data_IF_636162767967
#
_entry.id   IF_636162767967
#
_cell.length_a   1.000
_cell.length_b   1.000
_cell.length_c   1.000
_cell.angle_alpha   90.00
_cell.angle_beta   90.00
_cell.angle_gamma   90.00
#
_symmetry.space_group_name_H-M   'P 1'
#
loop_
_entity.id
_entity.type
_entity.pdbx_description
1 polymer ?
#
# COMPACT_ATOMS: atom_id res chain seq x y z
N UNK A 1 14.62 39.94 8.00
CA UNK A 1 15.18 38.67 7.66
C UNK A 1 13.90 38.24 8.80
N UNK A 2 13.18 37.10 7.70
CA UNK A 2 12.49 36.19 7.52
C UNK A 2 13.36 34.91 7.49
N UNK A 3 12.56 33.59 8.44
CA UNK A 3 12.81 32.36 8.18
C UNK A 3 12.29 31.84 6.83
N UNK A 4 13.40 31.31 6.05
CA UNK A 4 13.09 31.10 5.23
C UNK A 4 12.53 29.31 5.86
N UNK A 5 11.24 28.77 5.09
CA UNK A 5 10.56 27.20 5.63
C UNK A 5 11.22 26.73 4.21
N UNK A 6 11.98 26.05 4.25
CA UNK A 6 12.74 25.05 3.29
C UNK A 6 11.87 23.77 3.77
N UNK A 7 10.88 23.42 2.94
CA UNK A 7 10.34 22.19 2.71
C UNK A 7 11.25 21.05 2.26
N UNK A 8 11.24 19.95 2.78
CA UNK A 8 12.16 18.76 2.49
C UNK A 8 11.76 17.64 1.77
N UNK A 9 12.07 17.58 0.83
CA UNK A 9 12.09 16.22 0.02
C UNK A 9 12.48 14.84 0.20
N UNK A 10 12.03 13.96 1.29
CA UNK A 10 11.91 12.86 1.12
C UNK A 10 10.72 12.20 0.20
N UNK A 11 10.22 10.97 0.05
CA UNK A 11 9.14 11.31 -0.83
C UNK A 11 7.92 11.31 -0.09
N UNK A 12 7.74 12.98 0.19
CA UNK A 12 6.31 13.22 0.49
C UNK A 12 5.51 12.99 -0.99
N UNK A 13 4.97 12.11 -0.52
CA UNK A 13 3.71 11.62 -1.36
C UNK A 13 2.43 12.97 -1.28
N UNK A 14 2.82 13.87 -2.39
CA UNK A 14 2.15 15.26 -2.51
C UNK A 14 0.43 15.11 -2.33
N UNK A 15 0.08 15.28 -1.19
CA UNK A 15 -1.38 14.95 -0.53
C UNK A 15 -1.51 13.61 0.16
N UNK A 16 -0.88 12.76 0.82
CA UNK A 16 -1.74 12.04 1.28
C UNK A 16 -2.40 12.79 2.59
N UNK A 17 -1.93 13.76 2.85
CA UNK A 17 -2.76 14.93 4.13
C UNK A 17 -4.07 15.27 3.35
N UNK A 18 -3.80 16.00 2.63
CA UNK A 18 -5.23 16.65 1.38
C UNK A 18 -6.24 15.62 1.17
N UNK A 19 -6.26 14.60 1.09
CA UNK A 19 -7.27 13.53 0.45
C UNK A 19 -7.19 13.10 1.95
N UNK A 20 -6.70 12.48 2.90
CA UNK A 20 -7.05 11.69 4.09
C UNK A 20 -8.24 13.02 4.88
N UNK A 21 -7.92 14.36 4.78
CA UNK A 21 -8.20 15.40 6.36
C UNK A 21 -10.03 15.61 5.00
N UNK A 22 -10.45 15.01 3.68
CA UNK A 22 -11.36 15.63 3.02
C UNK A 22 -12.36 14.47 3.68
N UNK A 23 -11.97 13.38 4.04
CA UNK A 23 -12.82 11.97 4.41
C UNK A 23 -12.85 12.61 6.24
N UNK A 24 -11.77 12.87 6.92
CA UNK A 24 -12.10 13.48 7.85
C UNK A 24 -12.86 14.49 8.23
N UNK A 25 -13.43 15.54 8.01
CA UNK A 25 -14.30 16.61 7.69
C UNK A 25 -15.29 16.88 8.10
N UNK A 26 -16.02 15.70 7.94
CA UNK A 26 -17.74 15.38 8.17
C UNK A 26 -18.27 14.33 8.95
N UNK A 27 -17.60 14.30 10.04
CA UNK A 27 -18.09 13.32 11.21
C UNK A 27 -18.58 14.75 12.34
N UNK A 28 -19.90 14.50 12.58
CA UNK A 28 -19.91 15.67 13.26
C UNK A 28 -20.99 13.94 13.77
N UNK A 29 -20.39 14.02 15.50
CA UNK A 29 -21.34 13.01 16.54
C UNK A 29 -22.81 13.00 16.65
N UNK A 30 -23.04 11.74 16.12
CA UNK A 30 -24.69 11.70 17.73
C UNK A 30 -23.64 11.39 18.69
N UNK A 31 -24.68 12.13 19.76
CA UNK A 31 -24.62 11.73 21.10
C UNK A 31 -24.52 10.38 21.64
N UNK A 32 -23.86 10.41 23.07
CA UNK A 32 -23.58 8.76 23.77
C UNK A 32 -24.80 8.67 24.13
N UNK A 33 -25.10 6.74 23.84
CA UNK A 33 -25.64 6.22 24.78
C UNK A 33 -24.33 4.78 25.33
N UNK A 34 -24.86 4.87 26.78
CA UNK A 34 -24.20 4.14 27.75
C UNK A 34 -24.63 2.84 27.91
N UNK A 35 -23.95 1.95 28.45
CA UNK A 35 -23.88 0.66 28.99
C UNK A 35 -23.69 -0.73 28.79
N UNK A 36 -22.66 -1.38 29.48
CA UNK A 36 -22.19 -2.95 29.30
C UNK A 36 -21.02 -3.05 29.54
N UNK A 37 -20.29 -4.17 30.34
CA UNK A 37 -19.01 -4.45 31.02
C UNK A 37 -18.01 -5.05 29.87
N UNK A 38 -17.27 -4.26 29.07
CA UNK A 38 -15.85 -4.47 28.41
C UNK A 38 -15.31 -5.60 28.56
N UNK A 39 -15.77 -6.87 27.60
CA UNK A 39 -14.81 -8.17 27.41
C UNK A 39 -13.49 -7.57 26.91
N UNK A 40 -12.28 -6.88 26.94
CA UNK A 40 -11.09 -6.57 26.51
C UNK A 40 -11.22 -7.97 25.37
N UNK A 41 -11.53 -8.28 24.39
CA UNK A 41 -10.73 -9.05 23.57
C UNK A 41 -9.53 -8.34 22.91
N UNK A 42 -8.58 -9.50 23.72
CA UNK A 42 -7.33 -8.80 23.14
C UNK A 42 -7.38 -9.78 21.55
N UNK A 43 -7.57 -9.37 20.46
CA UNK A 43 -7.18 -9.99 19.49
C UNK A 43 -5.74 -9.65 19.20
N UNK A 44 -5.22 -10.75 18.75
CA UNK A 44 -3.23 -10.71 18.03
C UNK A 44 -4.09 -10.38 16.67
N UNK A 45 -4.07 -9.12 16.06
CA UNK A 45 -4.71 -9.52 14.53
C UNK A 45 -3.87 -8.79 14.28
N UNK A 46 -2.60 -10.49 12.98
CA UNK A 46 -2.03 -9.83 12.33
C UNK A 46 -2.39 -11.51 11.19
N UNK A 47 -2.90 -10.87 9.94
CA UNK A 47 -2.89 -11.74 8.88
C UNK A 47 -4.65 -12.20 8.74
N UNK A 48 -5.35 -11.46 9.49
CA UNK A 48 -7.23 -11.90 8.99
C UNK A 48 -7.38 -10.95 8.18
N UNK A 49 -8.03 -12.07 6.84
CA UNK A 49 -8.68 -11.67 5.76
C UNK A 49 -9.94 -10.40 6.06
N UNK A 50 -9.88 -9.07 5.75
CA UNK A 50 -10.92 -8.07 5.20
C UNK A 50 -12.36 -8.89 4.73
N UNK A 51 -13.78 -9.24 5.38
CA UNK A 51 -15.00 -9.43 4.78
C UNK A 51 -15.88 -8.20 4.28
N UNK A 52 -16.15 -8.46 3.30
CA UNK A 52 -17.75 -7.20 3.22
C UNK A 52 -18.92 -8.27 3.10
N UNK A 53 -19.86 -7.98 4.19
CA UNK A 53 -20.88 -8.66 3.98
C UNK A 53 -22.24 -7.71 3.85
N UNK A 54 -23.57 -7.94 3.71
CA UNK A 54 -24.82 -7.15 3.93
C UNK A 54 -25.25 -7.33 4.48
N UNK A 55 -26.03 -6.20 5.70
CA UNK A 55 -27.21 -6.88 6.34
C UNK A 55 -27.93 -5.44 6.53
N UNK A 56 -29.12 -5.06 6.79
CA UNK A 56 -29.65 -4.02 7.16
C UNK A 56 -29.82 -3.03 5.94
N UNK A 57 -29.81 -3.34 4.86
CA UNK A 57 -29.28 -2.44 3.51
C UNK A 57 -28.09 -1.63 4.01
N UNK A 58 -27.13 -1.79 4.39
CA UNK A 58 -25.78 -1.25 4.75
C UNK A 58 -24.30 -2.37 4.69
N UNK A 59 -23.72 -1.82 3.88
CA UNK A 59 -21.95 -2.58 3.86
C UNK A 59 -21.36 -2.71 5.16
N UNK A 60 -21.33 -4.04 5.71
CA UNK A 60 -20.71 -4.36 6.75
C UNK A 60 -19.06 -4.85 6.69
N UNK A 61 -18.11 -4.56 7.54
CA UNK A 61 -16.46 -5.03 7.05
C UNK A 61 -16.02 -5.41 8.51
N UNK A 62 -15.87 -6.70 8.36
CA UNK A 62 -14.93 -7.04 9.90
C UNK A 62 -13.86 -8.32 9.22
N UNK A 63 -13.70 -9.11 10.24
CA UNK A 63 -12.13 -10.04 10.19
C UNK A 63 -12.93 -11.61 9.81
N UNK A 64 -14.41 -11.42 10.16
CA UNK A 64 -15.20 -12.79 10.05
C UNK A 64 -16.73 -12.38 10.16
N UNK A 65 -17.55 -13.34 9.52
CA UNK A 65 -18.64 -13.44 9.95
C UNK A 65 -19.18 -12.78 11.50
N UNK A 66 -20.16 -12.50 11.72
CA UNK A 66 -20.53 -12.16 13.54
C UNK A 66 -21.62 -13.79 13.22
N UNK A 67 -22.14 -13.90 14.31
CA UNK A 67 -23.33 -15.00 14.51
C UNK A 67 -24.60 -13.85 14.47
N UNK A 68 -24.39 -12.89 14.81
CA UNK A 68 -25.16 -11.61 15.08
C UNK A 68 -24.77 -10.56 14.25
N UNK A 69 -25.76 -9.82 13.49
CA UNK A 69 -25.92 -8.95 13.07
C UNK A 69 -25.00 -7.49 14.15
N UNK A 70 -24.51 -6.43 13.96
CA UNK A 70 -23.78 -5.78 15.30
C UNK A 70 -24.70 -4.38 14.86
N UNK A 71 -25.76 -4.68 14.11
CA UNK A 71 -26.27 -3.34 13.64
C UNK A 71 -27.76 -3.54 14.54
N UNK A 72 -28.31 -4.59 14.39
CA UNK A 72 -29.95 -4.85 14.69
C UNK A 72 -29.93 -5.97 15.61
N UNK A 73 -28.92 -6.88 15.92
CA UNK A 73 -28.58 -7.92 16.67
C UNK A 73 -29.52 -9.83 15.90
N UNK A 74 -29.64 -9.26 14.84
CA UNK A 74 -30.66 -10.58 14.01
C UNK A 74 -29.40 -10.91 13.67
N UNK A 75 -30.07 -12.83 13.54
CA UNK A 75 -29.24 -14.30 12.79
C UNK A 75 -28.64 -13.51 11.44
N UNK A 76 -27.35 -14.12 11.34
CA UNK A 76 -26.39 -13.82 9.87
C UNK A 76 -26.43 -15.60 8.97
N UNK A 77 -27.64 -15.89 9.79
CA UNK A 77 -27.45 -17.73 9.17
C UNK A 77 -28.13 -18.44 8.08
N UNK A 78 -28.96 -16.84 7.48
CA UNK A 78 -29.51 -17.33 5.85
C UNK A 78 -29.51 -15.87 4.47
N UNK A 79 -27.85 -16.08 4.64
CA UNK A 79 -27.74 -14.64 3.20
C UNK A 79 -27.83 -15.52 2.26
N UNK A 80 -29.13 -14.93 1.31
CA UNK A 80 -28.92 -15.42 0.20
C UNK A 80 -27.81 -15.10 -1.34
N UNK A 81 -27.17 -16.02 -1.92
CA UNK A 81 -25.99 -15.84 -2.58
C UNK A 81 -25.78 -14.59 -2.86
N UNK A 82 -26.38 -13.67 -3.18
CA UNK A 82 -26.34 -12.16 -3.71
C UNK A 82 -25.73 -11.47 -1.85
N UNK A 83 -25.47 -12.16 -1.13
CA UNK A 83 -25.42 -11.16 0.20
C UNK A 83 -24.17 -12.27 1.03
N UNK A 84 -23.89 -13.47 0.10
CA UNK A 84 -22.35 -13.93 0.59
C UNK A 84 -21.32 -12.98 0.85
N UNK A 85 -20.43 -12.74 2.18
CA UNK A 85 -19.35 -12.31 2.53
C UNK A 85 -18.06 -12.46 1.34
N UNK A 86 -17.49 -11.12 1.05
CA UNK A 86 -16.73 -11.13 -0.05
C UNK A 86 -15.15 -10.68 0.62
N UNK A 87 -14.12 -11.36 0.38
CA UNK A 87 -13.40 -11.20 0.63
C UNK A 87 -12.89 -9.95 0.22
N UNK A 88 -12.42 -8.93 0.95
CA UNK A 88 -11.38 -7.77 0.29
C UNK A 88 -10.02 -7.67 0.24
N UNK A 89 -9.36 -8.47 -1.10
CA UNK A 89 -8.10 -7.92 -1.30
C UNK A 89 -7.24 -7.11 -0.44
N UNK A 90 -6.05 -7.91 0.32
CA UNK A 90 -5.13 -7.00 1.16
C UNK A 90 -4.18 -6.54 -0.26
N UNK A 91 -3.66 -5.40 0.02
CA UNK A 91 -2.85 -4.73 -1.12
C UNK A 91 -1.34 -4.47 -1.00
N UNK A 92 -1.10 -5.45 0.53
CA UNK A 92 0.12 -5.37 0.51
C UNK A 92 0.55 -7.11 -0.13
N UNK A 93 2.10 -7.42 -0.17
CA UNK A 93 1.76 -8.64 -1.00
C UNK A 93 3.43 -9.02 -0.41
N UNK A 94 3.77 -10.04 -0.28
CA UNK A 94 5.22 -10.45 0.12
C UNK A 94 6.37 -9.98 -1.62
N UNK A 95 6.71 -8.80 -1.04
CA UNK A 95 8.23 -8.99 -1.76
C UNK A 95 8.80 -9.68 -2.40
N UNK A 96 9.28 -10.43 -2.01
CA UNK A 96 9.97 -11.49 -2.58
C UNK A 96 9.08 -12.80 -3.20
N UNK A 97 8.38 -12.70 -3.44
CA UNK A 97 7.32 -13.08 -4.32
C UNK A 97 7.15 -12.64 -5.91
N UNK A 98 7.48 -11.50 -6.14
CA UNK A 98 7.33 -10.53 -7.01
C UNK A 98 8.37 -10.55 -7.78
N UNK A 99 8.16 -10.36 -9.33
CA UNK A 99 9.11 -10.71 -10.08
C UNK A 99 9.15 -9.70 -10.80
N UNK A 100 10.23 -8.42 -11.13
CA UNK A 100 10.20 -7.69 -11.85
C UNK A 100 9.57 -6.28 -11.72
N UNK A 101 9.39 -6.18 -10.16
CA UNK A 101 8.36 -5.53 -9.71
C UNK A 101 9.13 -3.89 -9.03
N UNK A 102 8.53 -2.80 -8.92
CA UNK A 102 8.84 -2.00 -7.71
C UNK A 102 7.89 -2.05 -6.51
N UNK A 103 9.18 -1.98 -5.15
CA UNK A 103 8.14 -2.34 -4.41
C UNK A 103 8.31 -1.09 -3.45
N UNK A 104 7.51 -0.78 -2.67
CA UNK A 104 7.30 0.35 -1.67
C UNK A 104 7.37 -0.87 -0.52
N UNK A 105 7.83 -0.09 1.01
CA UNK A 105 7.72 -0.43 2.39
C UNK A 105 8.14 0.59 3.13
N UNK A 106 7.32 1.04 3.94
CA UNK A 106 7.86 2.23 5.35
C UNK A 106 8.82 1.86 5.51
N UNK A 107 10.00 3.01 5.89
CA UNK A 107 10.86 2.93 6.63
C UNK A 107 11.35 2.26 7.88
N UNK A 108 10.00 2.50 8.82
CA UNK A 108 9.57 2.27 10.17
C UNK A 108 8.43 1.09 10.73
N UNK A 109 8.30 -0.17 10.68
CA UNK A 109 8.10 -0.48 11.21
C UNK A 109 6.47 -1.16 9.39
N UNK A 110 5.34 -1.48 10.43
CA UNK A 110 4.63 -2.31 8.84
C UNK A 110 3.67 -1.23 9.05
N UNK A 111 3.15 -1.32 7.06
CA UNK A 111 1.64 -0.45 6.96
C UNK A 111 0.50 -0.70 7.71
N UNK A 112 0.23 -1.59 8.28
CA UNK A 112 -1.21 -1.63 8.91
C UNK A 112 -1.13 -1.58 10.36
N UNK A 113 0.29 -1.77 11.18
CA UNK A 113 0.48 -0.93 12.68
C UNK A 113 1.07 0.08 12.43
N UNK A 114 2.25 0.41 12.52
CA UNK A 114 2.83 1.61 12.52
C UNK A 114 2.68 2.83 11.91
N UNK A 115 2.74 2.55 10.28
CA UNK A 115 2.32 3.98 9.00
C UNK A 115 1.79 4.54 9.19
N UNK A 116 1.89 6.14 9.94
CA UNK A 116 1.15 6.62 9.81
C UNK A 116 0.60 7.99 8.68
N UNK A 117 0.80 7.53 7.85
CA UNK A 117 0.89 8.43 5.73
C UNK A 117 2.07 9.71 5.93
N UNK A 118 2.84 9.64 6.80
CA UNK A 118 3.71 11.14 6.80
C UNK A 118 5.07 10.28 6.90
N UNK A 119 5.39 9.34 7.84
CA UNK A 119 6.90 8.51 7.38
C UNK A 119 7.43 8.29 5.90
N UNK A 120 8.24 8.43 6.19
CA UNK A 120 9.41 7.96 4.86
C UNK A 120 8.86 6.41 4.54
N UNK A 121 8.81 6.68 2.67
CA UNK A 121 8.74 4.91 2.23
C UNK A 121 10.01 4.82 1.58
N UNK A 122 10.76 3.43 2.13
CA UNK A 122 11.46 2.76 1.18
C UNK A 122 11.31 2.31 0.36
N UNK A 123 12.31 2.00 -1.04
CA UNK A 123 11.75 1.41 -2.15
C UNK A 123 13.16 0.57 -2.89
N UNK A 124 12.46 -0.75 -3.57
CA UNK A 124 13.04 -1.34 -4.16
C UNK A 124 12.89 -2.01 -5.46
N UNK A 125 13.96 -3.07 -5.89
CA UNK A 125 13.58 -3.20 -7.74
C UNK A 125 13.76 -5.04 -7.19
N UNK A 126 12.43 -5.55 -7.68
CA UNK A 126 12.90 -7.52 -7.41
C UNK A 126 13.68 -7.80 -8.39
N UNK A 127 14.08 -8.73 -8.66
CA UNK A 127 14.88 -9.60 -9.82
C UNK A 127 13.66 -10.69 -9.87
N UNK A 128 14.06 -11.92 -10.79
CA UNK A 128 13.27 -12.54 -11.38
C UNK A 128 13.01 -13.83 -9.79
N UNK A 129 14.15 -14.09 -9.13
CA UNK A 129 13.85 -14.64 -7.84
C UNK A 129 13.45 -14.17 -6.56
N UNK A 130 12.80 -12.80 -6.71
CA UNK A 130 12.59 -12.13 -5.64
C UNK A 130 13.67 -11.35 -4.46
N UNK A 131 14.43 -11.35 -5.45
CA UNK A 131 15.51 -10.55 -4.39
C UNK A 131 15.49 -9.29 -4.46
N UNK A 132 15.40 -8.14 -3.72
CA UNK A 132 14.92 -6.62 -3.42
C UNK A 132 16.68 -6.03 -3.81
N UNK A 133 17.00 -5.52 -4.69
CA UNK A 133 17.65 -4.49 -4.93
C UNK A 133 17.64 -3.11 -4.11
N UNK A 134 18.07 -2.51 -3.41
CA UNK A 134 17.79 -1.43 -2.80
C UNK A 134 19.05 -0.38 -2.79
N UNK A 135 19.28 1.28 -2.54
CA UNK A 135 19.90 1.78 -2.41
C UNK A 135 20.03 2.72 -1.11
N UNK A 136 20.68 2.93 -0.27
CA UNK A 136 20.79 3.19 0.98
C UNK A 136 22.29 3.87 0.93
N UNK A 137 22.34 4.70 2.07
CA UNK A 137 23.38 5.36 3.14
C UNK A 137 24.76 3.96 2.93
N UNK A 138 24.75 2.98 3.09
CA UNK A 138 25.76 1.78 2.46
C UNK A 138 25.74 1.20 1.52
N UNK A 139 25.16 1.96 0.44
CA UNK A 139 25.32 1.67 -1.11
C UNK A 139 23.99 0.78 -1.75
N UNK A 140 24.13 0.01 -2.35
CA UNK A 140 23.51 -1.07 -3.22
C UNK A 140 23.42 -2.44 -2.25
N UNK A 141 22.02 -2.67 -1.58
CA UNK A 141 21.40 -3.79 -0.88
C UNK A 141 21.18 -4.85 -1.92
N UNK A 142 21.10 -6.18 -1.46
CA UNK A 142 20.50 -7.54 -1.55
C UNK A 142 19.81 -8.16 -0.94
N UNK A 143 18.14 -7.71 -1.20
CA UNK A 143 17.26 -8.00 0.29
C UNK A 143 17.19 -9.51 0.14
N UNK A 144 17.15 -10.61 0.78
CA UNK A 144 15.66 -11.61 0.57
C UNK A 144 15.15 -12.21 1.76
N UNK A 145 15.16 -10.77 2.58
CA UNK A 145 13.87 -10.49 3.33
C UNK A 145 13.61 -9.08 3.92
N UNK A 146 12.48 -8.86 4.23
CA UNK A 146 12.07 -7.26 5.38
C UNK A 146 11.42 -6.92 4.08
N UNK A 147 11.01 -7.36 2.91
CA UNK A 147 9.96 -7.01 1.67
C UNK A 147 8.85 -7.76 2.07
N UNK A 148 8.16 -8.42 2.64
CA UNK A 148 7.32 -9.18 3.12
C UNK A 148 6.08 -8.50 3.28
N UNK A 149 5.69 -7.50 3.51
CA UNK A 149 4.63 -6.61 3.73
C UNK A 149 4.85 -5.20 2.45
N UNK A 150 4.68 -5.25 1.27
CA UNK A 150 5.19 -4.06 0.36
C UNK A 150 4.17 -3.88 -0.35
N UNK A 151 4.30 -2.54 -1.16
CA UNK A 151 3.05 -2.79 -2.13
C UNK A 151 4.60 -3.01 -3.54
N UNK A 152 3.27 -3.90 -4.31
CA UNK A 152 4.03 -4.17 -5.43
C UNK A 152 3.42 -3.47 -6.67
N UNK A 153 4.70 -2.46 -7.36
CA UNK A 153 4.29 -2.08 -8.96
C UNK A 153 4.89 -3.28 -10.23
N UNK A 154 4.27 -4.00 -10.94
CA UNK A 154 5.13 -5.01 -11.78
C UNK A 154 5.49 -4.28 -12.97
N UNK A 155 6.85 -3.90 -13.22
CA UNK A 155 7.34 -3.87 -14.29
C UNK A 155 6.92 -3.96 -15.86
N UNK A 156 7.39 -5.36 -16.02
CA UNK A 156 7.10 -6.19 -16.70
C UNK A 156 5.77 -6.03 -17.21
N UNK A 157 5.67 -6.09 -18.27
CA UNK A 157 3.89 -5.83 -18.87
C UNK A 157 3.92 -7.35 -19.38
N UNK A 158 3.11 -8.17 -19.98
CA UNK A 158 2.65 -9.21 -21.14
C UNK A 158 3.49 -9.33 -22.38
N UNK A 159 3.27 -8.01 -22.58
CA UNK A 159 4.27 -7.85 -24.01
C UNK A 159 5.80 -7.76 -23.70
N UNK A 160 6.05 -7.48 -22.61
CA UNK A 160 8.10 -7.78 -22.26
C UNK A 160 8.25 -8.99 -21.68
N UNK A 161 7.73 -9.92 -21.93
CA UNK A 161 8.80 -11.08 -21.69
C UNK A 161 9.64 -11.35 -22.59
N UNK A 162 10.04 -11.74 -23.23
CA UNK A 162 11.42 -11.18 -23.86
C UNK A 162 12.59 -10.78 -22.67
N UNK A 163 11.99 -9.56 -22.52
CA UNK A 163 12.76 -8.42 -20.90
C UNK A 163 13.25 -9.64 -19.38
N UNK A 164 12.44 -10.31 -19.70
CA UNK A 164 12.35 -11.07 -18.30
C UNK A 164 14.12 -12.15 -18.21
N UNK A 165 14.06 -12.45 -19.03
CA UNK A 165 15.16 -13.28 -19.65
C UNK A 165 16.80 -12.43 -19.39
N UNK A 166 16.92 -10.92 -19.24
CA UNK A 166 17.94 -10.17 -19.54
C UNK A 166 17.48 -9.31 -17.91
N UNK A 167 16.63 -9.14 -17.23
CA UNK A 167 16.10 -8.09 -16.23
C UNK A 167 17.60 -8.61 -14.96
N UNK A 168 17.59 -9.76 -14.68
CA UNK A 168 18.73 -10.08 -13.91
C UNK A 168 19.90 -9.67 -14.08
N UNK A 169 20.26 -9.75 -14.91
CA UNK A 169 21.39 -9.39 -15.49
C UNK A 169 21.49 -7.90 -15.61
N UNK A 170 20.84 -6.95 -15.89
CA UNK A 170 20.71 -5.43 -16.24
C UNK A 170 20.59 -5.16 -15.17
N UNK A 171 19.89 -5.28 -14.08
CA UNK A 171 19.77 -5.13 -12.78
C UNK A 171 21.15 -5.63 -12.08
N UNK A 172 21.57 -6.38 -11.94
CA UNK A 172 23.22 -6.71 -11.64
C UNK A 172 23.91 -5.74 -12.26
N UNK A 173 24.26 -5.91 -13.74
CA UNK A 173 25.04 -4.59 -14.48
C UNK A 173 25.18 -3.35 -13.92
N UNK A 174 23.66 -2.84 -13.48
CA UNK A 174 23.54 -1.78 -13.11
C UNK A 174 23.75 -1.03 -11.99
N UNK A 175 23.26 -2.26 -10.75
CA UNK A 175 23.69 -2.18 -9.69
C UNK A 175 25.04 -2.47 -9.34
N UNK A 176 25.91 -3.49 -10.16
CA UNK A 176 27.61 -2.95 -9.87
C UNK A 176 27.97 -1.51 -10.30
N UNK A 177 27.60 -1.18 -11.34
CA UNK A 177 27.80 0.82 -12.01
C UNK A 177 27.99 1.28 -9.94
N UNK A 178 29.55 1.77 -10.48
CA UNK A 178 30.30 3.05 -9.70
C UNK A 178 29.28 4.02 -9.33
N UNK A 179 28.36 4.66 -9.75
CA UNK A 179 27.15 5.25 -10.08
C UNK A 179 26.60 5.53 -8.68
N UNK A 180 26.22 3.98 -8.27
CA UNK A 180 25.76 3.31 -6.66
C UNK A 180 26.58 3.45 -5.07
N UNK A 181 27.69 4.04 -5.72
CA UNK A 181 28.82 3.54 -4.18
C UNK A 181 28.01 4.25 -2.99
N UNK A 182 28.41 3.59 -2.04
CA UNK A 182 27.69 4.47 -0.60
C UNK A 182 27.93 6.10 -0.60
N UNK A 183 29.42 6.49 -0.98
CA UNK A 183 29.97 8.10 -1.06
C UNK A 183 29.09 8.85 -1.80
N UNK A 184 28.07 8.72 -2.50
CA UNK A 184 27.48 8.91 -3.17
C UNK A 184 26.06 9.39 -3.38
N UNK A 185 25.89 8.67 -1.81
CA UNK A 185 24.25 8.88 -1.54
C UNK A 185 24.17 10.25 -1.11
N UNK A 186 23.12 10.54 -1.36
CA UNK A 186 22.52 11.88 -1.22
C UNK A 186 20.96 11.71 -1.32
N UNK A 187 20.16 11.81 0.70
CA UNK A 187 19.20 11.72 0.90
C UNK A 187 18.21 12.42 -0.34
N UNK A 188 18.54 13.53 -0.58
CA UNK A 188 17.02 14.39 -1.31
C UNK A 188 17.17 14.24 -2.83
N UNK A 189 18.08 13.83 -3.31
CA UNK A 189 18.66 13.56 -5.02
C UNK A 189 19.31 12.21 -5.47
N UNK A 190 20.00 11.88 -4.66
CA UNK A 190 20.45 10.46 -5.04
C UNK A 190 20.19 9.32 -3.98
N UNK A 191 18.86 8.65 -3.85
CA UNK A 191 18.72 8.17 -3.48
C UNK A 191 17.73 6.62 -3.45
N UNK A 192 16.85 6.12 -2.83
CA UNK A 192 16.56 5.07 -3.38
C UNK A 192 15.65 5.08 -4.71
N UNK A 193 15.03 6.09 -4.32
CA UNK A 193 13.65 6.83 -5.28
C UNK A 193 14.60 7.06 -6.80
N UNK A 194 15.80 7.98 -6.76
CA UNK A 194 16.79 7.70 -8.16
C UNK A 194 17.36 6.61 -8.45
N UNK A 195 17.82 5.61 -8.07
CA UNK A 195 18.32 4.20 -8.41
C UNK A 195 16.95 3.16 -9.02
N UNK A 196 15.79 3.25 -8.63
CA UNK A 196 14.69 2.48 -8.64
C UNK A 196 14.21 3.27 -10.11
N UNK A 197 14.02 4.52 -10.18
CA UNK A 197 13.47 5.76 -11.74
C UNK A 197 14.74 5.11 -12.25
N UNK A 198 16.12 5.56 -12.31
CA UNK A 198 17.05 5.39 -12.77
C UNK A 198 16.95 3.99 -13.88
N UNK A 199 16.65 3.09 -13.16
CA UNK A 199 16.96 1.85 -13.71
C UNK A 199 15.68 1.58 -14.81
N UNK A 200 14.39 2.05 -14.43
CA UNK A 200 13.14 1.60 -14.54
C UNK A 200 13.19 2.70 -16.33
N UNK A 201 14.30 3.80 -15.99
CA UNK A 201 14.13 4.56 -17.70
C UNK A 201 14.80 3.96 -18.37
N UNK A 202 16.12 3.36 -17.95
CA UNK A 202 17.11 2.45 -18.62
C UNK A 202 16.18 1.58 -19.63
N UNK A 203 15.26 0.83 -18.61
CA UNK A 203 14.65 -0.35 -19.30
C UNK A 203 13.38 0.48 -20.40
N UNK A 204 13.11 1.81 -19.98
CA UNK A 204 12.08 2.18 -20.78
C UNK A 204 12.65 2.65 -21.91
N UNK A 205 14.31 3.04 -22.33
CA UNK A 205 14.73 3.66 -23.39
C UNK A 205 15.11 2.48 -24.12
N UNK A 206 15.51 1.23 -24.09
CA UNK A 206 15.32 -0.24 -24.35
C UNK A 206 14.75 -0.65 -25.28
N UNK A 207 13.65 -0.30 -24.54
CA UNK A 207 11.86 -0.34 -25.44
C UNK A 207 11.62 0.70 -26.90
N UNK A 208 12.13 1.27 -26.47
CA UNK A 208 11.84 2.69 -26.91
C UNK A 208 10.43 3.29 -27.01
N UNK A 209 10.70 3.33 -25.45
CA UNK A 209 9.84 4.48 -24.78
C UNK A 209 10.25 5.38 -24.16
N UNK A 210 9.31 6.51 -23.57
CA UNK A 210 9.64 7.88 -23.02
C UNK A 210 9.72 7.52 -22.02
N UNK A 211 11.09 8.50 -21.45
CA UNK A 211 11.31 7.71 -20.14
C UNK A 211 10.82 8.70 -19.33
N UNK A 212 10.06 8.24 -18.02
CA UNK A 212 9.58 9.03 -16.91
C UNK A 212 10.16 10.16 -16.06
N UNK A 213 9.60 10.89 -15.44
CA UNK A 213 10.38 11.80 -14.32
C UNK A 213 9.79 11.55 -13.35
N UNK A 214 10.06 11.54 -11.95
CA UNK A 214 9.90 11.05 -10.65
C UNK A 214 8.19 11.30 -10.72
N UNK A 215 7.74 12.70 -11.00
CA UNK A 215 6.40 12.97 -10.61
C UNK A 215 5.54 12.21 -11.28
N UNK A 216 5.71 12.09 -12.71
CA UNK A 216 5.27 10.96 -13.68
C UNK A 216 4.83 9.57 -13.41
N UNK A 217 5.96 9.19 -12.85
CA UNK A 217 6.10 7.93 -12.37
C UNK A 217 5.20 7.18 -11.17
N UNK A 218 5.55 8.54 -10.26
CA UNK A 218 5.05 8.74 -8.97
C UNK A 218 2.93 8.40 -9.45
N UNK A 219 2.85 9.95 -9.95
CA UNK A 219 1.39 9.94 -9.96
C UNK A 219 0.68 9.01 -11.02
N UNK A 220 1.06 7.89 -11.74
CA UNK A 220 0.87 7.31 -12.89
C UNK A 220 1.16 5.59 -12.09
N UNK A 221 2.09 5.37 -11.50
CA UNK A 221 1.77 4.18 -11.05
C UNK A 221 1.99 3.90 -9.40
N UNK A 222 2.38 4.95 -8.77
CA UNK A 222 2.32 4.43 -6.87
C UNK A 222 1.40 5.18 -6.61
N UNK A 223 0.44 6.29 -6.95
CA UNK A 223 -0.34 6.71 -6.13
C UNK A 223 -1.46 5.79 -6.17
N UNK A 224 -1.77 5.23 -7.28
CA UNK A 224 -3.01 4.44 -7.51
C UNK A 224 -3.25 3.34 -6.22
N UNK A 225 -1.82 2.90 -6.13
CA UNK A 225 -1.72 2.27 -5.66
C UNK A 225 -1.64 1.85 -3.51
N UNK A 226 -1.03 2.99 -3.20
CA UNK A 226 -0.90 4.08 -1.76
C UNK A 226 -2.22 4.66 -1.85
N UNK A 227 -3.46 4.66 -2.40
CA UNK A 227 -4.45 5.15 -2.63
C UNK A 227 -5.19 4.01 -2.08
N UNK A 228 -5.01 2.84 -2.86
CA UNK A 228 -5.68 1.58 -2.10
C UNK A 228 -5.20 0.97 -0.81
N UNK A 229 -4.11 1.02 -0.56
CA UNK A 229 -3.44 0.86 0.87
C UNK A 229 -3.98 1.84 1.37
N UNK A 230 -4.17 3.09 1.44
CA UNK A 230 -4.31 3.76 2.73
C UNK A 230 -6.05 3.52 3.14
N UNK A 231 -7.11 3.17 2.14
CA UNK A 231 -8.08 2.85 2.54
C UNK A 231 -8.40 1.62 3.25
N UNK A 232 -7.42 0.28 2.75
CA UNK A 232 -7.29 -0.68 3.62
C UNK A 232 -6.58 -0.19 5.13
N UNK A 233 -5.65 0.42 5.34
CA UNK A 233 -4.81 0.39 6.43
C UNK A 233 -6.31 1.61 7.38
N UNK A 234 -6.91 1.92 7.07
CA UNK A 234 -7.98 3.52 7.49
C UNK A 234 -9.36 2.27 7.68
N UNK A 235 -9.52 0.99 7.50
CA UNK A 235 -10.56 0.13 7.34
C UNK A 235 -10.02 -0.87 8.41
N UNK A 236 -8.92 -1.54 8.67
CA UNK A 236 -8.22 -2.61 9.03
C UNK A 236 -8.39 -1.75 10.53
N UNK A 237 -7.86 -1.15 10.51
CA UNK A 237 -7.76 -0.09 11.66
C UNK A 237 -8.73 -0.09 12.73
N UNK A 238 -10.07 0.53 12.13
CA UNK A 238 -11.36 0.56 12.53
C UNK A 238 -12.21 -0.12 13.10
N UNK A 239 -11.65 -1.52 11.83
CA UNK A 239 -12.23 -2.91 12.80
C UNK A 239 -11.63 -3.58 14.01
N UNK A 240 -10.37 -3.55 13.86
CA UNK A 240 -9.46 -3.95 14.84
C UNK A 240 -9.70 -2.82 16.37
N UNK A 241 -9.91 -1.77 16.15
CA UNK A 241 -10.46 -1.04 17.10
C UNK A 241 -11.90 -1.04 17.57
N UNK A 242 -13.09 -1.62 16.77
CA UNK A 242 -14.30 -1.24 16.86
C UNK A 242 -15.02 -2.89 16.85
N UNK A 243 -14.16 -3.65 16.57
CA UNK A 243 -14.51 -5.42 15.93
C UNK A 243 -15.24 -4.98 14.36
N UNK A 244 -16.02 -4.26 13.80
CA UNK A 244 -16.37 -4.11 12.63
C UNK A 244 -16.48 -2.55 12.33
N UNK A 245 -16.72 -2.26 10.94
CA UNK A 245 -17.02 -0.73 10.24
C UNK A 245 -18.33 -0.76 9.05
N UNK A 246 -18.77 0.21 8.78
CA UNK A 246 -20.06 0.13 8.28
C UNK A 246 -19.59 1.56 7.36
N UNK A 247 -19.92 0.83 5.86
CA UNK A 247 -19.85 1.73 5.48
C UNK A 247 -21.19 3.13 5.56
N UNK A 248 -21.14 4.23 5.39
CA UNK A 248 -21.76 5.63 5.48
C UNK A 248 -22.76 5.50 4.58
N UNK A 249 -22.14 4.75 3.22
CA UNK A 249 -23.55 5.27 2.01
C UNK A 249 -23.88 3.87 1.46
N UNK A 250 -24.59 3.58 1.11
CA UNK A 250 -25.46 2.20 -0.15
C UNK A 250 -25.07 2.56 -1.04
N UNK A 251 -24.26 1.14 -1.66
CA UNK A 251 -23.74 0.97 -2.84
C UNK A 251 -24.33 1.24 -3.39
N UNK A 252 -24.05 2.11 -4.58
CA UNK A 252 -24.70 2.51 -5.87
C UNK A 252 -24.97 1.19 -6.54
N UNK A 253 -26.51 1.09 -6.55
CA UNK A 253 -27.38 -0.17 -7.01
C UNK A 253 -26.40 -0.10 -8.45
N UNK A 254 -26.32 -1.67 -8.78
CA UNK A 254 -25.93 -1.69 -10.01
C UNK A 254 -26.58 -1.97 -11.04
N UNK A 255 -27.06 -1.00 -11.71
CA UNK A 255 -28.42 -1.37 -12.60
C UNK A 255 -27.79 -2.39 -13.44
N UNK A 256 -28.55 -3.64 -13.78
CA UNK A 256 -28.35 -4.59 -14.52
C UNK A 256 -28.48 -3.73 -16.11
N UNK A 257 -27.59 -3.67 -16.64
CA UNK A 257 -27.83 -3.59 -17.97
C UNK A 257 -28.64 -4.42 -19.10
#
# INVERSE_FOLDING_TARGET
MLPSMMMSPSIRLLRWYEFANCVMKKTKSPETCSGGPGVRMQFSGAGKPLIKFRHCERSIYSFSVPQCCPLCQGDMGSTRIEDAPISISDPFSNGHQEKCSFLLKPTRGTFLREYDGKSDLHVGLTNTRGVVYNYNEHGIQRDEAGWEQSLSVPLVQPSMFGLMDQWDKYLEDFSASPAWLPHRYEENHYNCSSFALTFINCILAMEGKEQLDKREFTEKYVVPRTRLASKYIMLYRAIQERGFHVADHPDPVTSPS
#
